data_IF_968190431944
#
_entry.id   IF_968190431944
#
_cell.length_a   1.000
_cell.length_b   1.000
_cell.length_c   1.000
_cell.angle_alpha   90.00
_cell.angle_beta   90.00
_cell.angle_gamma   90.00
#
_symmetry.space_group_name_H-M   'P 1'
#
loop_
_entity.id
_entity.type
_entity.pdbx_description
1 polymer ?
#
# COMPACT_ATOMS: atom_id res chain seq x y z
N UNK A 1 -27.79 26.28 27.45
CA UNK A 1 -27.62 25.17 26.42
C UNK A 1 -26.31 24.69 26.81
N UNK A 2 -26.22 23.65 27.31
CA UNK A 2 -25.32 23.03 27.48
C UNK A 2 -24.89 22.10 26.46
N UNK A 3 -23.36 22.11 26.32
CA UNK A 3 -22.43 21.12 25.18
C UNK A 3 -22.88 20.10 25.79
N UNK A 4 -23.37 18.61 24.75
CA UNK A 4 -23.02 17.56 25.43
C UNK A 4 -21.62 17.38 25.84
N UNK A 5 -20.95 16.62 26.59
CA UNK A 5 -19.98 16.04 27.11
C UNK A 5 -19.48 15.20 26.27
N UNK A 6 -18.03 15.94 26.30
CA UNK A 6 -17.25 15.26 24.92
C UNK A 6 -17.21 13.97 24.97
N UNK A 7 -18.19 12.70 24.00
CA UNK A 7 -17.53 11.48 24.03
C UNK A 7 -16.36 11.05 23.92
N UNK A 8 -15.04 10.56 25.05
CA UNK A 8 -14.19 10.00 24.34
C UNK A 8 -14.33 9.43 22.86
N UNK A 9 -13.92 9.58 21.86
CA UNK A 9 -13.72 8.89 20.76
C UNK A 9 -13.32 8.01 20.86
N UNK A 10 -13.54 6.53 21.21
CA UNK A 10 -13.60 5.20 20.84
C UNK A 10 -12.02 4.81 20.13
N UNK A 11 -11.16 4.38 21.02
CA UNK A 11 -10.02 4.12 20.36
C UNK A 11 -9.83 3.24 19.47
N UNK A 12 -8.80 2.53 18.89
CA UNK A 12 -9.04 2.18 17.54
C UNK A 12 -8.61 0.46 17.92
N UNK A 13 -8.19 0.32 19.38
CA UNK A 13 -8.36 -1.20 19.88
C UNK A 13 -9.69 -1.20 20.83
N UNK A 14 -10.58 -0.37 20.91
CA UNK A 14 -12.07 -1.03 20.90
C UNK A 14 -12.73 -0.81 19.95
N UNK A 15 -12.80 0.15 18.67
CA UNK A 15 -13.09 -0.49 17.51
C UNK A 15 -12.93 -2.39 17.20
N UNK A 16 -11.65 -2.19 16.87
CA UNK A 16 -11.31 -3.51 16.76
C UNK A 16 -11.62 -5.13 17.74
N UNK A 17 -11.71 -4.55 18.52
CA UNK A 17 -12.36 -5.46 19.76
C UNK A 17 -13.94 -5.81 19.63
N UNK A 18 -14.74 -4.67 19.43
CA UNK A 18 -16.38 -4.48 18.96
C UNK A 18 -16.28 -5.73 17.68
N UNK A 19 -15.20 -5.19 17.15
CA UNK A 19 -15.32 -5.94 15.17
C UNK A 19 -15.08 -7.13 15.11
N UNK A 20 -14.49 -8.01 16.55
CA UNK A 20 -13.77 -9.26 16.51
C UNK A 20 -15.04 -9.89 17.06
N UNK A 21 -15.81 -9.28 17.96
CA UNK A 21 -17.33 -9.47 18.86
C UNK A 21 -18.12 -9.87 17.39
N UNK A 22 -18.35 -9.19 16.76
CA UNK A 22 -18.85 -8.98 15.37
C UNK A 22 -20.17 -8.01 15.60
N UNK A 23 -19.35 -6.72 15.92
CA UNK A 23 -20.57 -5.77 15.76
C UNK A 23 -20.23 -4.97 14.91
N UNK A 24 -20.67 -5.05 13.77
CA UNK A 24 -20.06 -4.51 12.55
C UNK A 24 -20.11 -2.94 12.06
N UNK A 25 -20.89 -2.50 13.58
CA UNK A 25 -21.26 -0.75 13.21
C UNK A 25 -19.67 0.02 13.68
N UNK A 26 -18.85 -0.69 14.35
CA UNK A 26 -17.49 -0.40 15.04
C UNK A 26 -16.81 -0.01 13.25
N UNK A 27 -17.19 -0.97 12.29
CA UNK A 27 -16.18 -0.33 11.29
C UNK A 27 -16.48 0.31 10.46
N UNK A 28 -17.45 1.29 10.41
CA UNK A 28 -17.59 2.29 9.86
C UNK A 28 -16.80 3.64 10.50
N UNK A 29 -16.58 4.04 11.65
CA UNK A 29 -15.74 4.70 11.99
C UNK A 29 -13.98 3.92 12.22
N UNK A 30 -13.67 2.62 12.06
CA UNK A 30 -12.41 2.48 11.38
C UNK A 30 -12.31 2.56 9.71
N UNK A 31 -12.88 2.59 9.10
CA UNK A 31 -12.89 2.81 7.60
C UNK A 31 -12.99 4.68 7.94
N UNK A 32 -13.49 5.72 8.76
CA UNK A 32 -13.37 7.17 8.50
C UNK A 32 -11.59 7.47 8.64
N UNK A 33 -10.98 6.83 9.78
CA UNK A 33 -9.98 6.62 9.95
C UNK A 33 -8.69 6.45 8.94
N UNK A 34 -8.86 5.02 8.72
CA UNK A 34 -7.97 4.71 8.15
C UNK A 34 -8.09 4.82 6.52
N UNK A 35 -9.53 5.51 6.10
CA UNK A 35 -9.21 4.99 4.33
C UNK A 35 -8.33 5.75 3.71
N UNK A 36 -8.32 7.21 4.07
CA UNK A 36 -7.09 8.05 3.41
C UNK A 36 -5.98 7.55 2.96
N UNK A 37 -5.57 6.82 4.44
CA UNK A 37 -3.68 5.97 4.52
C UNK A 37 -3.85 5.01 3.56
N UNK A 38 -4.95 4.03 3.63
CA UNK A 38 -5.05 2.91 2.83
C UNK A 38 -5.30 3.24 1.26
N UNK A 39 -5.68 4.20 1.20
CA UNK A 39 -6.45 4.63 -0.55
C UNK A 39 -4.65 5.07 -0.56
N UNK A 40 -4.12 5.98 0.02
CA UNK A 40 -2.60 6.29 -0.63
C UNK A 40 -1.92 5.17 -0.81
N UNK A 41 -1.51 3.97 0.18
CA UNK A 41 -1.02 3.13 0.31
C UNK A 41 -1.29 2.12 -1.13
N UNK A 42 -2.52 1.77 -1.37
CA UNK A 42 -2.54 0.97 -2.59
C UNK A 42 -2.78 1.88 -3.96
N UNK A 43 -3.35 3.52 -4.09
CA UNK A 43 -2.49 3.82 -5.28
C UNK A 43 -0.81 4.41 -5.30
N UNK A 44 0.27 4.34 -4.40
CA UNK A 44 1.53 4.27 -4.27
C UNK A 44 1.92 3.24 -5.02
N UNK A 45 1.07 1.70 -4.31
CA UNK A 45 1.90 0.70 -5.25
C UNK A 45 0.91 0.31 -6.45
N UNK A 46 -0.57 0.71 -7.13
CA UNK A 46 -1.06 -0.22 -7.97
C UNK A 46 -0.90 1.27 -9.02
N UNK A 47 -0.96 2.33 -8.87
CA UNK A 47 -0.93 3.37 -9.51
C UNK A 47 -2.17 3.47 -10.39
N UNK A 48 -3.04 3.26 -10.13
CA UNK A 48 -4.40 3.27 -11.02
C UNK A 48 -5.50 3.58 -9.52
N UNK A 49 -5.98 4.28 -10.14
CA UNK A 49 -7.07 5.24 -8.76
C UNK A 49 -8.79 4.21 -8.63
N UNK A 50 -9.21 3.31 -9.88
CA UNK A 50 -9.60 2.53 -9.54
C UNK A 50 -9.54 0.77 -8.94
N UNK A 51 -8.05 0.86 -9.31
CA UNK A 51 -7.86 -0.68 -8.19
C UNK A 51 -7.41 0.12 -7.18
N UNK A 52 -7.17 1.33 -6.57
CA UNK A 52 -6.70 1.41 -5.18
C UNK A 52 -8.21 1.74 -4.41
N UNK A 53 -9.12 1.88 -5.23
CA UNK A 53 -10.44 2.07 -4.53
C UNK A 53 -11.00 0.68 -4.65
N UNK A 54 -10.62 -0.05 -5.03
CA UNK A 54 -11.20 -2.15 -5.14
C UNK A 54 -10.31 -2.34 -4.04
N UNK A 55 -9.08 -1.87 -3.63
CA UNK A 55 -8.20 -3.02 -2.52
C UNK A 55 -8.21 -1.60 -1.40
N UNK A 56 -8.66 -0.51 -1.17
CA UNK A 56 -9.19 -0.34 0.05
C UNK A 56 -10.63 -0.72 0.15
N UNK A 57 -11.54 -1.44 -0.36
CA UNK A 57 -12.61 -2.21 0.10
C UNK A 57 -12.25 -3.61 0.13
N UNK A 58 -11.40 -4.44 -0.28
CA UNK A 58 -11.40 -5.64 0.10
C UNK A 58 -10.30 -5.71 1.38
N UNK A 59 -9.78 -4.46 1.61
CA UNK A 59 -9.30 -4.23 2.82
C UNK A 59 -10.07 -4.24 3.91
N UNK A 60 -10.64 -3.05 3.97
CA UNK A 60 -12.10 -3.59 4.77
C UNK A 60 -12.61 -4.52 4.68
N UNK A 61 -13.16 -5.48 4.04
CA UNK A 61 -13.87 -6.73 4.08
C UNK A 61 -13.03 -7.59 4.57
N UNK A 62 -11.72 -7.61 3.94
CA UNK A 62 -10.80 -8.55 4.76
C UNK A 62 -10.56 -8.37 6.33
N UNK A 63 -10.30 -7.27 6.12
CA UNK A 63 -10.57 -7.04 8.03
C UNK A 63 -11.28 -7.46 9.28
N UNK A 64 -12.56 -7.15 8.07
CA UNK A 64 -14.15 -7.71 8.84
C UNK A 64 -13.66 -8.71 8.91
N UNK A 65 -13.79 -9.91 8.22
CA UNK A 65 -14.00 -11.29 7.67
C UNK A 65 -12.61 -11.46 8.97
N UNK A 66 -11.39 -11.13 8.63
CA UNK A 66 -10.30 -11.43 9.77
C UNK A 66 -10.33 -11.04 11.57
N UNK A 67 -11.10 -10.18 11.29
CA UNK A 67 -11.11 -8.92 12.93
C UNK A 67 -10.85 -10.54 14.45
N UNK A 68 -11.42 -11.60 14.08
CA UNK A 68 -11.03 -12.59 15.20
C UNK A 68 -9.48 -13.10 15.22
N UNK A 69 -8.59 -12.60 14.32
CA UNK A 69 -7.60 -13.11 14.49
C UNK A 69 -6.24 -11.54 14.52
N UNK A 70 -7.70 -11.03 15.08
CA UNK A 70 -6.67 -9.37 15.58
C UNK A 70 -5.84 -10.23 17.00
N UNK A 71 -4.89 -9.56 17.62
CA UNK A 71 -3.92 -10.45 18.76
C UNK A 71 -4.63 -9.33 19.61
N UNK A 72 -5.35 -8.22 19.79
CA UNK A 72 -6.04 -7.44 20.59
C UNK A 72 -4.82 -6.76 21.30
N UNK A 73 -3.84 -6.43 20.96
CA UNK A 73 -2.32 -5.71 21.17
C UNK A 73 -1.59 -4.82 20.24
N UNK A 74 -1.77 -5.42 18.97
CA UNK A 74 -1.48 -4.34 17.87
C UNK A 74 -2.30 -3.43 17.73
N UNK A 75 -1.68 -1.82 17.53
CA UNK A 75 -2.54 -0.98 16.72
C UNK A 75 -3.27 -1.40 15.56
N UNK A 76 -4.49 -0.87 15.41
CA UNK A 76 -5.08 -1.02 14.27
C UNK A 76 -3.98 -0.46 12.55
N UNK A 77 -3.90 0.14 12.39
CA UNK A 77 -3.52 0.84 11.65
C UNK A 77 -1.98 0.04 10.80
N UNK A 78 -1.33 -0.39 11.65
CA UNK A 78 -0.39 -1.53 11.05
C UNK A 78 -0.57 -2.67 10.49
N UNK A 79 -1.89 -3.15 11.18
CA UNK A 79 -2.58 -4.64 10.97
C UNK A 79 -3.36 -4.11 10.05
N UNK A 80 -4.18 -3.31 9.55
CA UNK A 80 -4.58 -2.91 8.31
C UNK A 80 -3.86 -2.43 6.84
N UNK A 81 -3.03 -2.05 7.40
CA UNK A 81 -1.72 -1.97 6.62
C UNK A 81 -1.05 -2.57 5.61
N UNK A 82 -0.84 -3.88 6.53
CA UNK A 82 -0.35 -5.27 6.19
C UNK A 82 -1.45 -5.83 5.17
N UNK A 83 -2.94 -6.05 5.84
CA UNK A 83 -4.24 -6.34 5.15
C UNK A 83 -3.79 -5.86 3.34
N UNK A 84 -3.86 -4.50 3.58
CA UNK A 84 -3.80 -3.57 2.17
C UNK A 84 -2.59 -3.76 0.90
N UNK A 85 -1.38 -4.31 1.95
CA UNK A 85 -0.27 -3.83 0.98
C UNK A 85 -0.17 -5.95 0.52
N UNK A 86 -0.46 -7.15 1.19
CA UNK A 86 -0.51 -7.84 0.87
C UNK A 86 -1.01 -8.17 -0.16
N UNK A 87 -2.48 -7.30 -0.15
CA UNK A 87 -3.79 -7.67 -1.03
C UNK A 87 -3.23 -6.66 -2.41
N UNK A 88 -2.80 -5.75 -2.50
CA UNK A 88 -2.17 -4.79 -3.36
C UNK A 88 -0.70 -6.15 -4.24
N UNK A 89 -0.30 -6.50 -3.61
CA UNK A 89 0.89 -7.20 -3.67
C UNK A 89 0.09 -8.17 -4.79
N UNK A 90 -0.24 -9.09 -4.22
CA UNK A 90 -1.08 -10.58 -4.76
C UNK A 90 -1.94 -9.98 -6.34
N UNK A 91 -2.47 -8.91 -5.63
CA UNK A 91 -3.34 -8.12 -7.27
C UNK A 91 -2.76 -7.31 -8.58
N UNK A 92 -1.59 -7.31 -7.78
CA UNK A 92 -0.10 -6.78 -9.15
C UNK A 92 0.38 -8.33 -9.41
N UNK A 93 0.62 -9.31 -8.82
CA UNK A 93 0.85 -10.80 -8.95
C UNK A 93 0.23 -10.87 -10.13
N UNK A 94 -1.08 -10.92 -9.78
CA UNK A 94 -2.11 -11.44 -10.47
C UNK A 94 -2.78 -10.93 -11.87
N UNK A 95 -2.25 -9.77 -11.99
CA UNK A 95 -1.99 -8.85 -13.43
C UNK A 95 -1.26 -9.28 -14.12
N UNK A 96 0.11 -9.09 -13.90
CA UNK A 96 1.21 -9.31 -14.24
C UNK A 96 1.08 -10.68 -14.96
N UNK A 97 0.37 -12.10 -13.90
CA UNK A 97 0.45 -13.35 -14.61
C UNK A 97 -0.43 -13.36 -15.83
N UNK A 98 -2.08 -12.15 -15.77
CA UNK A 98 -2.69 -12.41 -16.96
C UNK A 98 -1.87 -11.63 -18.24
N UNK A 99 -1.48 -10.59 -17.82
CA UNK A 99 -0.50 -10.16 -18.96
C UNK A 99 0.29 -11.20 -19.58
N UNK A 100 1.00 -11.81 -19.18
CA UNK A 100 2.28 -12.71 -19.38
C UNK A 100 1.61 -14.05 -20.18
N UNK A 101 0.12 -14.32 -19.73
CA UNK A 101 -0.31 -15.32 -20.41
C UNK A 101 -1.22 -14.82 -21.59
N UNK A 102 -1.23 -13.65 -22.57
CA UNK A 102 -1.94 -13.11 -23.09
C UNK A 102 -0.50 -12.72 -24.51
N UNK A 103 0.59 -13.03 -23.83
CA UNK A 103 2.04 -12.14 -24.18
C UNK A 103 2.80 -13.70 -24.34
N UNK A 104 2.60 -14.67 -24.74
CA UNK A 104 3.17 -16.04 -24.74
C UNK A 104 3.55 -16.28 -25.99
N UNK A 105 4.75 -15.76 -26.52
CA UNK A 105 5.77 -15.50 -27.21
C UNK A 105 6.76 -15.00 -27.67
N UNK A 106 7.58 -14.58 -26.51
CA UNK A 106 8.77 -14.15 -25.99
C UNK A 106 8.73 -13.54 -25.09
N UNK A 107 10.71 -13.77 -24.31
CA UNK A 107 10.68 -13.28 -22.99
C UNK A 107 10.55 -14.07 -22.04
N UNK A 108 10.84 -15.12 -21.48
CA UNK A 108 11.45 -16.02 -19.93
C UNK A 108 12.63 -15.63 -20.19
N UNK A 109 13.00 -13.95 -19.20
CA UNK A 109 13.73 -13.85 -18.30
C UNK A 109 13.18 -12.59 -17.62
N UNK A 110 13.36 -13.35 -16.22
CA UNK A 110 13.23 -12.11 -15.18
C UNK A 110 12.85 -10.76 -14.94
N UNK A 111 11.99 -10.86 -14.18
CA UNK A 111 11.35 -9.76 -13.22
C UNK A 111 11.25 -8.40 -14.00
N UNK A 112 11.57 -8.18 -15.12
CA UNK A 112 11.50 -6.75 -15.88
C UNK A 112 10.41 -6.71 -16.71
N UNK A 113 8.57 -6.30 -16.23
CA UNK A 113 7.78 -5.48 -17.34
C UNK A 113 8.07 -4.05 -17.81
N UNK A 114 8.68 -4.10 -18.77
CA UNK A 114 8.79 -2.80 -19.69
C UNK A 114 7.68 -2.21 -20.29
N UNK A 115 6.16 -2.90 -19.80
CA UNK A 115 5.08 -2.32 -20.69
C UNK A 115 4.05 -2.34 -19.32
N UNK A 116 4.69 -1.63 -17.99
CA UNK A 116 3.63 -1.10 -16.97
C UNK A 116 3.47 0.43 -17.81
N UNK A 117 2.55 0.28 -18.67
CA UNK A 117 2.50 1.80 -19.25
C UNK A 117 2.08 2.32 -18.23
N UNK A 118 1.76 3.69 -17.55
CA UNK A 118 1.33 4.43 -17.39
C UNK A 118 -0.56 4.72 -16.79
N UNK A 119 -0.66 4.36 -15.72
CA UNK A 119 -2.25 4.78 -15.39
C UNK A 119 -1.87 6.09 -15.33
N UNK A 120 -2.57 6.77 -15.79
CA UNK A 120 -2.74 8.11 -15.61
C UNK A 120 -2.44 8.75 -14.43
N UNK A 121 -1.34 10.07 -14.16
CA UNK A 121 -1.14 10.41 -12.71
C UNK A 121 -2.15 10.78 -11.88
N UNK A 122 -2.20 10.53 -10.65
CA UNK A 122 -3.61 11.24 -10.15
C UNK A 122 -3.35 12.91 -10.15
N UNK A 123 -3.98 13.27 -10.44
CA UNK A 123 -4.15 14.99 -10.34
C UNK A 123 -3.49 15.57 -9.67
N UNK A 124 -3.35 15.25 -8.20
CA UNK A 124 -2.59 15.48 -7.27
C UNK A 124 -0.99 15.71 -7.61
N UNK A 125 -0.69 14.93 -8.28
CA UNK A 125 0.81 14.68 -8.54
C UNK A 125 1.43 15.34 -10.29
N UNK A 126 -0.02 15.78 -10.78
CA UNK A 126 -0.13 16.08 -12.23
C UNK A 126 0.55 17.96 -11.89
N UNK A 127 0.23 18.29 -11.00
CA UNK A 127 0.46 19.67 -10.51
C UNK A 127 2.12 19.51 -9.54
N UNK A 128 2.68 18.88 -9.98
CA UNK A 128 4.27 18.94 -9.37
C UNK A 128 5.36 18.75 -10.14
N UNK A 129 4.78 18.35 -11.53
CA UNK A 129 6.16 17.51 -12.42
C UNK A 129 5.90 17.10 -13.50
N UNK A 130 4.86 17.66 -14.07
CA UNK A 130 4.72 16.28 -15.42
C UNK A 130 5.15 15.20 -15.71
N UNK A 131 6.12 15.66 -16.48
CA UNK A 131 7.45 14.23 -17.30
C UNK A 131 8.31 13.15 -16.16
N UNK A 132 8.92 14.10 -15.16
CA UNK A 132 9.57 14.39 -13.77
C UNK A 132 8.82 13.16 -13.49
N UNK A 133 7.43 13.81 -12.74
CA UNK A 133 6.72 12.20 -11.78
C UNK A 133 6.52 11.54 -12.65
N UNK A 134 5.83 11.63 -13.97
CA UNK A 134 5.57 10.29 -14.97
C UNK A 134 6.80 8.84 -14.60
N UNK A 135 7.99 9.53 -15.26
CA UNK A 135 9.58 9.07 -15.10
C UNK A 135 9.65 8.22 -13.41
N UNK A 136 9.21 8.96 -12.34
CA UNK A 136 9.56 8.79 -11.14
C UNK A 136 9.14 7.43 -10.68
N UNK A 137 7.55 7.70 -11.40
CA UNK A 137 6.10 6.81 -11.24
C UNK A 137 6.87 5.50 -12.05
N UNK A 138 6.88 5.79 -13.05
CA UNK A 138 7.37 4.38 -13.89
C UNK A 138 8.95 3.41 -13.13
N UNK A 139 9.53 3.97 -12.53
CA UNK A 139 10.71 3.41 -11.77
C UNK A 139 10.32 3.25 -10.90
N UNK A 140 9.89 3.58 -9.85
CA UNK A 140 8.76 2.82 -8.89
C UNK A 140 8.04 1.74 -9.13
N UNK A 141 7.37 1.86 -10.35
CA UNK A 141 6.32 0.50 -10.48
C UNK A 141 7.32 -0.46 -11.28
N UNK A 142 8.56 -0.30 -11.52
CA UNK A 142 9.31 -1.11 -12.43
C UNK A 142 10.04 -1.86 -10.81
N UNK A 143 10.15 -1.66 -9.47
CA UNK A 143 10.49 -2.21 -8.84
C UNK A 143 10.25 -3.60 -8.41
N UNK A 144 11.23 -4.64 -7.96
CA UNK A 144 10.25 -5.67 -7.45
C UNK A 144 9.09 -5.38 -5.70
N UNK A 145 8.14 -6.38 -6.09
CA UNK A 145 6.74 -6.14 -5.40
C UNK A 145 7.23 -6.07 -3.61
N UNK A 146 8.02 -6.61 -3.85
CA UNK A 146 8.17 -6.24 -1.94
C UNK A 146 9.34 -4.84 -1.91
N UNK A 147 10.23 -4.77 -2.74
CA UNK A 147 10.79 -2.92 -2.30
C UNK A 147 10.11 -2.11 -2.51
N UNK A 148 9.46 -2.20 -3.99
CA UNK A 148 8.04 -1.12 -3.67
C UNK A 148 7.21 -0.98 -2.70
N UNK A 149 7.04 -2.25 -1.78
CA UNK A 149 5.82 -1.96 -0.95
C UNK A 149 6.94 -1.32 -0.07
N UNK A 150 7.71 -1.78 0.33
CA UNK A 150 8.79 -0.71 1.85
C UNK A 150 9.26 0.58 1.11
N UNK A 151 9.21 0.59 -0.05
CA UNK A 151 9.44 2.18 -0.76
C UNK A 151 8.42 2.89 -0.99
N UNK A 152 7.01 2.72 -1.19
CA UNK A 152 5.73 3.39 -0.81
C UNK A 152 5.24 3.69 1.02
N UNK A 153 5.89 2.59 1.66
CA UNK A 153 5.51 2.81 3.12
C UNK A 153 6.34 3.65 3.87
N UNK A 154 7.93 4.14 3.17
CA UNK A 154 8.84 4.91 3.50
C UNK A 154 9.20 6.10 3.29
N UNK A 155 8.18 6.35 2.26
CA UNK A 155 8.78 7.75 1.45
C UNK A 155 7.33 8.24 1.36
N UNK A 156 6.11 7.06 1.21
CA UNK A 156 4.78 8.40 0.65
C UNK A 156 3.80 8.28 2.31
N UNK A 157 4.44 7.27 3.30
CA UNK A 157 3.36 7.55 4.04
C UNK A 157 4.83 7.47 5.82
N UNK A 158 5.67 7.84 5.04
CA UNK A 158 6.72 8.74 6.53
C UNK A 158 7.06 7.42 7.04
N UNK A 159 6.76 6.17 7.58
CA UNK A 159 6.26 5.12 8.06
C UNK A 159 7.91 5.10 8.60
N UNK A 160 8.46 4.93 10.02
CA UNK A 160 9.35 4.34 10.38
C UNK A 160 9.66 2.74 10.21
N UNK A 161 11.19 2.12 9.76
CA UNK A 161 11.64 1.38 9.45
C UNK A 161 11.40 -0.13 10.04
N UNK A 162 11.12 0.17 11.51
CA UNK A 162 10.67 -0.23 12.54
C UNK A 162 8.79 -0.98 12.48
N UNK A 163 8.10 0.06 12.44
CA UNK A 163 7.00 0.12 11.74
C UNK A 163 6.83 -0.47 10.79
N UNK A 164 7.54 -0.91 9.67
CA UNK A 164 7.14 -1.33 8.16
C UNK A 164 7.75 -2.76 8.27
N UNK A 165 8.62 -2.86 9.15
CA UNK A 165 8.95 -4.85 9.61
C UNK A 165 7.88 -5.02 10.58
N UNK A 166 7.34 -4.22 11.08
CA UNK A 166 5.64 -4.69 12.45
C UNK A 166 4.62 -4.88 11.18
N UNK A 167 4.48 -3.84 10.15
CA UNK A 167 3.38 -4.22 9.61
C UNK A 167 3.42 -4.97 8.41
N UNK A 168 4.98 -5.87 7.98
CA UNK A 168 4.55 -7.04 6.84
C UNK A 168 5.55 -7.80 7.32
N UNK A 169 5.47 -7.77 8.64
CA UNK A 169 6.48 -9.31 9.73
C UNK A 169 7.13 -9.76 8.20
N UNK A 170 8.20 -8.61 9.01
CA UNK A 170 9.50 -8.85 8.39
C UNK A 170 10.86 -8.28 9.47
N UNK A 171 11.91 -9.02 9.43
CA UNK A 171 13.01 -8.58 10.42
C UNK A 171 13.21 -7.22 9.82
N UNK A 172 13.73 -6.19 10.40
CA UNK A 172 14.09 -4.89 10.43
C UNK A 172 15.17 -5.00 9.34
N UNK A 173 16.34 -5.92 9.32
CA UNK A 173 17.41 -6.57 8.78
C UNK A 173 16.71 -6.12 7.21
N UNK A 174 15.92 -7.07 6.97
CA UNK A 174 15.54 -7.46 5.91
C UNK A 174 14.68 -6.19 4.90
N UNK A 175 13.67 -5.29 6.07
CA UNK A 175 13.50 -4.14 5.80
C UNK A 175 14.32 -2.95 5.17
N UNK A 176 15.58 -2.82 5.49
CA UNK A 176 16.87 -2.45 5.51
C UNK A 176 17.53 -2.71 4.27
N UNK A 177 17.79 -4.00 4.05
CA UNK A 177 18.42 -4.19 2.98
C UNK A 177 17.61 -4.08 1.35
N UNK A 178 15.92 -4.42 1.65
CA UNK A 178 15.10 -4.05 0.53
C UNK A 178 15.15 -2.63 0.37
N UNK A 179 15.07 -1.78 1.35
CA UNK A 179 15.19 -0.22 0.97
C UNK A 179 16.25 0.09 0.03
N UNK A 180 17.26 -0.27 0.93
CA UNK A 180 18.77 -0.16 0.34
C UNK A 180 18.41 -0.67 -1.55
N UNK A 181 18.35 -1.65 -1.69
CA UNK A 181 18.35 -2.23 -3.03
C UNK A 181 17.27 -1.32 -3.98
N UNK A 182 15.76 -1.10 -3.26
CA UNK A 182 15.30 -0.19 -4.09
C UNK A 182 15.97 1.34 -4.37
N UNK A 183 16.64 1.83 -3.89
CA UNK A 183 17.00 3.56 -3.83
C UNK A 183 17.87 2.72 -4.85
N UNK A 184 18.69 2.08 -5.05
CA UNK A 184 19.88 1.78 -5.61
C UNK A 184 19.03 1.60 -6.80
N UNK A 185 18.06 0.50 -7.50
CA UNK A 185 16.97 0.48 -8.55
C UNK A 185 16.57 1.61 -8.91
N UNK A 186 15.78 2.52 -8.47
CA UNK A 186 15.81 3.68 -8.34
C UNK A 186 17.01 4.86 -9.33
N UNK A 187 17.71 4.90 -8.50
CA UNK A 187 19.14 5.74 -9.28
C UNK A 187 19.19 5.56 -10.54
N UNK A 188 19.68 4.02 -10.32
CA UNK A 188 20.09 3.87 -11.68
C UNK A 188 18.71 4.21 -13.07
N UNK A 189 17.79 3.62 -12.59
CA UNK A 189 16.73 4.12 -13.48
C UNK A 189 15.98 5.98 -13.86
N UNK A 190 16.91 6.41 -12.77
CA UNK A 190 16.64 8.20 -12.91
C UNK A 190 18.31 8.87 -13.26
N UNK A 191 18.75 7.67 -13.39
CA UNK A 191 20.59 8.50 -13.84
C UNK A 191 20.33 9.10 -15.30
N UNK A 192 19.15 8.89 -16.32
CA UNK A 192 19.32 9.79 -17.51
C UNK A 192 18.62 11.05 -16.85
N UNK A 193 18.11 11.35 -15.82
CA UNK A 193 17.41 12.56 -15.47
C UNK A 193 17.92 13.52 -15.58
N UNK A 194 19.89 13.52 -15.13
CA UNK A 194 20.63 14.68 -14.76
C UNK A 194 21.33 15.44 -16.25
N UNK A 195 21.21 15.08 -16.96
CA UNK A 195 20.84 16.06 -18.31
C UNK A 195 20.53 16.50 -19.08
#
# INVERSE_FOLDING_TARGET
MEEPPGGSRESDRELMARLAAGDREALAPLMGRHYRRIYRIALGYLRNPEDALDAVQETFVKAYQNATRWDGVSEAGPWLTRIAVNHAIDRYRRERRRRASFSSLEDADGDRDPRLTLAAPSPERTALGGELGARIDAAVGALPARQRAIFVLRHYEEMSLEEIAASLDLRLGTVKSSLHRAIQGLRVRLEGLRA
#
